data_IF_192963762517
#
_entry.id   IF_192963762517
#
_cell.length_a   1.000
_cell.length_b   1.000
_cell.length_c   1.000
_cell.angle_alpha   90.00
_cell.angle_beta   90.00
_cell.angle_gamma   90.00
#
_symmetry.space_group_name_H-M   'P 1'
#
loop_
_entity.id
_entity.type
_entity.pdbx_description
1 polymer ?
#
# COMPACT_ATOMS: atom_id res chain seq x y z
N UNK A 1 -3.70 13.79 37.26
CA UNK A 1 -3.20 14.00 35.83
C UNK A 1 -4.87 14.38 35.47
N UNK A 2 -5.22 15.22 34.48
CA UNK A 2 -6.48 15.61 33.92
C UNK A 2 -6.88 14.58 32.68
N UNK A 3 -7.96 14.15 32.32
CA UNK A 3 -8.26 13.27 31.33
C UNK A 3 -7.54 14.08 29.92
N UNK A 4 -7.18 13.01 29.04
CA UNK A 4 -6.92 14.20 27.61
C UNK A 4 -8.72 14.20 27.06
N UNK A 5 -8.10 15.19 25.80
CA UNK A 5 -9.74 15.43 25.08
C UNK A 5 -9.60 14.38 24.26
N UNK A 6 -8.72 13.88 23.56
CA UNK A 6 -8.99 13.04 22.40
C UNK A 6 -7.66 11.91 23.22
N UNK A 7 -8.00 10.49 22.62
CA UNK A 7 -7.34 9.06 22.73
C UNK A 7 -7.18 8.93 20.74
N UNK A 8 -5.71 8.64 21.04
CA UNK A 8 -5.60 8.21 19.31
C UNK A 8 -4.94 6.55 19.52
N UNK A 9 -5.88 5.92 19.11
CA UNK A 9 -5.81 4.15 18.38
C UNK A 9 -4.89 4.03 18.06
N UNK A 10 -3.26 3.72 17.91
CA UNK A 10 -2.00 3.54 16.69
C UNK A 10 -1.05 4.94 16.67
N UNK A 11 -0.04 4.41 16.96
CA UNK A 11 1.05 5.84 16.76
C UNK A 11 1.56 5.16 15.21
N UNK A 12 0.84 4.70 14.31
CA UNK A 12 1.41 5.04 12.89
C UNK A 12 1.73 6.57 12.17
N UNK A 13 1.75 6.29 10.81
CA UNK A 13 1.60 7.70 9.77
C UNK A 13 0.31 8.31 10.13
N UNK A 14 -0.76 7.91 10.44
CA UNK A 14 -1.98 8.88 10.70
C UNK A 14 -2.62 8.93 11.84
N UNK A 15 -2.15 8.23 12.84
CA UNK A 15 -2.57 8.36 14.00
C UNK A 15 -1.41 9.60 14.65
N UNK A 16 0.12 9.46 14.50
CA UNK A 16 0.66 10.87 14.28
C UNK A 16 0.51 12.10 14.18
N UNK A 17 0.14 11.87 12.93
CA UNK A 17 0.02 13.31 12.32
C UNK A 17 -1.40 13.98 12.40
N UNK A 18 -2.51 12.92 12.90
CA UNK A 18 -3.59 13.52 13.89
C UNK A 18 -3.27 13.81 15.14
N UNK A 19 -2.64 13.48 15.90
CA UNK A 19 -1.91 14.00 17.46
C UNK A 19 -1.41 14.82 17.24
N UNK A 20 -0.17 15.21 16.56
CA UNK A 20 0.57 16.25 16.19
C UNK A 20 -0.98 17.66 15.74
N UNK A 21 -1.54 17.34 15.20
CA UNK A 21 -2.27 18.57 14.40
C UNK A 21 -3.44 18.91 15.46
N UNK A 22 -4.19 18.20 15.89
CA UNK A 22 -4.80 18.44 17.13
C UNK A 22 -4.14 19.28 18.88
N UNK A 23 -2.94 18.62 19.07
CA UNK A 23 -2.00 19.06 19.93
C UNK A 23 -2.17 20.63 19.80
N UNK A 24 -1.60 21.10 18.46
CA UNK A 24 -1.19 22.37 18.18
C UNK A 24 -2.46 23.09 17.88
N UNK A 25 -3.59 22.57 18.34
CA UNK A 25 -4.81 23.29 18.42
C UNK A 25 -5.10 23.26 19.45
N UNK A 26 -4.00 22.93 21.15
CA UNK A 26 -4.58 22.90 22.03
C UNK A 26 -5.20 22.19 22.99
N UNK A 27 -5.56 20.90 22.24
CA UNK A 27 -5.71 19.51 22.34
C UNK A 27 -5.09 18.84 23.57
N UNK A 28 -5.33 18.33 24.66
CA UNK A 28 -4.45 17.43 25.26
C UNK A 28 -4.46 15.92 24.81
N UNK A 29 -3.62 15.38 24.10
CA UNK A 29 -3.44 14.30 23.20
C UNK A 29 -2.45 12.87 23.94
N UNK A 30 -3.54 11.77 24.02
CA UNK A 30 -2.73 10.80 24.46
C UNK A 30 -3.10 9.46 23.24
N UNK A 31 -1.89 9.43 22.85
CA UNK A 31 -1.60 7.91 21.68
C UNK A 31 -1.35 6.80 22.15
N UNK A 32 -1.91 5.73 22.14
CA UNK A 32 -1.98 4.42 22.90
C UNK A 32 -1.43 3.43 21.58
N UNK A 33 -0.23 2.55 21.34
CA UNK A 33 0.26 1.91 20.89
C UNK A 33 0.39 0.65 21.11
N UNK A 34 0.01 -0.45 20.71
CA UNK A 34 0.25 -1.87 20.99
C UNK A 34 2.04 -2.27 21.19
N UNK A 35 2.57 -1.68 20.00
CA UNK A 35 3.72 -2.15 19.84
C UNK A 35 5.04 -1.17 20.37
N UNK A 36 5.94 -2.18 21.03
CA UNK A 36 7.46 -1.32 21.59
C UNK A 36 8.31 -0.12 21.22
N UNK A 37 7.70 0.27 20.13
CA UNK A 37 8.16 1.15 18.97
C UNK A 37 6.63 1.98 18.41
N UNK A 38 6.91 3.44 17.70
CA UNK A 38 5.75 3.85 16.76
C UNK A 38 6.55 3.63 15.73
N UNK A 39 5.68 3.83 14.56
CA UNK A 39 5.80 4.20 13.42
C UNK A 39 6.45 2.52 12.26
N UNK A 40 6.45 1.76 12.88
CA UNK A 40 6.92 0.09 12.10
C UNK A 40 6.79 0.40 10.96
N UNK A 41 5.96 1.05 10.42
CA UNK A 41 5.51 0.43 9.13
C UNK A 41 6.34 1.50 8.14
N UNK A 42 6.41 2.65 9.01
CA UNK A 42 7.45 3.84 8.70
C UNK A 42 8.85 3.56 8.25
N UNK A 43 9.31 2.98 9.46
CA UNK A 43 10.92 2.19 9.46
C UNK A 43 11.22 1.36 8.15
N UNK A 44 9.89 0.19 8.16
CA UNK A 44 10.71 -0.67 7.03
C UNK A 44 9.66 -0.36 5.99
N UNK A 45 9.21 0.78 5.26
CA UNK A 45 8.89 0.99 4.47
C UNK A 45 9.96 1.51 3.36
N UNK A 46 9.61 1.52 1.83
CA UNK A 46 10.80 1.89 0.63
C UNK A 46 12.31 1.83 1.12
N UNK A 47 12.50 0.27 1.19
CA UNK A 47 13.52 -0.22 1.63
C UNK A 47 14.43 0.31 3.01
N UNK A 48 13.62 0.98 4.13
CA UNK A 48 13.98 1.33 4.97
C UNK A 48 14.67 3.20 4.82
N UNK A 49 14.24 3.75 3.76
CA UNK A 49 14.76 5.22 3.00
C UNK A 49 13.16 5.86 3.13
N UNK A 50 11.68 5.39 3.55
CA UNK A 50 10.51 5.62 2.93
C UNK A 50 10.01 5.92 2.01
N UNK A 51 9.37 5.72 1.30
CA UNK A 51 8.88 6.67 0.16
C UNK A 51 7.22 7.90 0.86
N UNK A 52 8.14 8.56 1.15
CA UNK A 52 6.98 9.56 2.30
C UNK A 52 5.84 9.95 1.18
N UNK A 53 5.87 10.39 0.48
CA UNK A 53 4.88 11.13 -0.55
C UNK A 53 5.33 10.94 -2.05
N UNK A 54 4.15 11.55 -2.60
CA UNK A 54 4.58 11.54 -4.66
C UNK A 54 3.88 12.89 -4.94
N UNK A 55 5.27 13.39 -5.89
CA UNK A 55 5.01 14.55 -6.23
C UNK A 55 3.70 14.95 -7.22
N UNK A 56 2.67 13.77 -7.51
CA UNK A 56 1.47 13.66 -8.40
C UNK A 56 0.35 13.15 -7.90
N UNK A 57 0.05 13.29 -7.07
CA UNK A 57 -1.24 12.84 -5.93
C UNK A 57 -2.01 13.55 -6.81
N UNK A 58 -3.27 12.84 -7.23
CA UNK A 58 -4.43 13.16 -7.48
C UNK A 58 -5.34 11.88 -6.66
N UNK A 59 -6.07 12.24 -7.06
CA UNK A 59 -7.33 11.30 -6.78
C UNK A 59 -7.94 9.62 -7.01
N UNK A 60 -7.24 10.08 -8.54
CA UNK A 60 -7.31 8.94 -9.66
C UNK A 60 -6.03 7.91 -9.28
N UNK A 61 -5.20 8.03 -7.86
CA UNK A 61 -4.64 7.29 -7.55
C UNK A 61 -4.62 6.55 -6.69
N UNK A 62 -6.04 6.60 -6.39
CA UNK A 62 -6.53 6.02 -4.98
C UNK A 62 -7.83 4.92 -5.42
N UNK A 63 -7.88 4.02 -4.61
CA UNK A 63 -8.92 3.03 -4.46
C UNK A 63 -9.60 3.12 -3.96
N UNK A 64 -11.33 3.21 -3.99
CA UNK A 64 -12.36 3.19 -2.97
C UNK A 64 -13.93 3.08 -4.01
N UNK A 65 -14.30 2.22 -3.05
CA UNK A 65 -16.25 2.15 -3.01
C UNK A 65 -16.48 3.89 -3.56
N UNK A 66 -15.56 4.97 -3.11
CA UNK A 66 -16.30 6.17 -3.52
C UNK A 66 -15.37 7.11 -4.12
N UNK A 67 -15.41 6.88 -5.38
CA UNK A 67 -13.99 7.66 -5.88
C UNK A 67 -13.92 9.16 -5.24
N UNK A 68 -14.72 10.19 -4.64
CA UNK A 68 -14.91 11.62 -4.29
C UNK A 68 -14.26 11.47 -2.76
N UNK A 69 -14.05 10.88 -2.20
CA UNK A 69 -13.88 10.63 -0.69
C UNK A 69 -12.52 11.45 -0.40
N UNK A 70 -11.73 11.09 -1.22
CA UNK A 70 -10.14 11.35 -0.59
C UNK A 70 -9.87 12.63 -1.33
N UNK A 71 -10.58 13.31 -2.04
CA UNK A 71 -10.58 15.16 -2.65
C UNK A 71 -10.43 15.69 -1.62
N UNK A 72 -11.30 15.97 -0.36
CA UNK A 72 -11.52 17.25 0.48
C UNK A 72 -9.95 16.85 1.50
N UNK A 73 -9.83 15.57 1.92
CA UNK A 73 -8.42 15.50 2.73
C UNK A 73 -7.20 15.83 1.68
N UNK A 74 -7.12 15.22 0.54
CA UNK A 74 -5.94 15.74 -0.03
C UNK A 74 -5.85 17.08 -0.28
N UNK A 75 -6.80 18.04 -0.55
CA UNK A 75 -6.36 19.15 -1.25
C UNK A 75 -6.23 20.10 0.12
N UNK A 76 -6.35 19.49 1.38
CA UNK A 76 -6.77 20.49 2.74
C UNK A 76 -5.27 19.88 3.28
N UNK A 77 -4.79 19.12 3.09
CA UNK A 77 -3.18 18.87 3.49
C UNK A 77 -2.78 18.26 2.38
N UNK A 78 -1.56 19.06 1.09
CA UNK A 78 -1.51 18.48 0.53
C UNK A 78 0.20 17.81 0.44
N UNK A 79 0.75 17.29 -0.68
CA UNK A 79 1.87 16.26 -0.66
C UNK A 79 3.27 17.62 -0.37
N UNK A 80 2.84 18.84 -0.97
CA UNK A 80 3.72 19.89 -0.27
C UNK A 80 3.63 20.43 0.62
N UNK A 81 2.17 20.47 1.91
CA UNK A 81 2.60 20.55 2.67
C UNK A 81 3.43 19.81 4.05
N UNK A 82 3.50 18.24 3.29
CA UNK A 82 4.60 17.78 4.26
C UNK A 82 5.97 17.35 3.73
N UNK A 83 5.83 17.99 2.58
CA UNK A 83 7.43 17.97 1.74
C UNK A 83 7.79 19.11 3.03
N UNK A 84 6.93 20.13 3.09
CA UNK A 84 7.68 21.70 3.69
C UNK A 84 7.90 21.28 5.08
N UNK A 85 6.97 20.17 5.82
CA UNK A 85 7.36 19.90 7.23
C UNK A 85 8.52 18.65 7.12
N UNK A 86 8.84 18.33 6.23
CA UNK A 86 10.86 17.48 6.32
C UNK A 86 11.51 18.35 5.70
N UNK A 87 11.31 19.27 5.29
CA UNK A 87 12.44 20.55 4.63
C UNK A 87 12.59 21.28 6.48
N UNK A 88 11.71 22.04 7.16
CA UNK A 88 11.67 22.24 8.12
C UNK A 88 12.62 21.77 9.05
N UNK A 89 12.42 20.20 9.29
CA UNK A 89 13.41 19.32 10.07
C UNK A 89 14.84 19.04 9.17
N UNK A 90 15.27 19.66 8.17
CA UNK A 90 16.08 19.35 7.26
C UNK A 90 16.62 17.68 6.91
N UNK A 91 15.19 17.19 6.80
CA UNK A 91 15.57 15.96 6.42
C UNK A 91 16.03 16.00 4.41
N UNK A 92 17.31 15.65 4.23
CA UNK A 92 17.27 15.28 2.58
C UNK A 92 16.70 14.04 2.33
N UNK A 93 16.07 14.43 0.92
CA UNK A 93 15.18 13.43 -0.03
C UNK A 93 15.63 13.67 -0.92
N UNK A 94 15.31 12.74 -1.62
CA UNK A 94 15.53 12.56 -3.31
C UNK A 94 14.08 12.26 -4.27
N UNK A 95 13.93 12.33 -5.41
CA UNK A 95 12.69 11.76 -6.09
C UNK A 95 13.59 10.46 -7.11
N UNK A 96 13.05 9.41 -6.89
CA UNK A 96 13.51 8.20 -7.75
C UNK A 96 12.98 8.13 -8.98
N UNK A 97 14.27 8.07 -9.38
CA UNK A 97 13.90 7.66 -11.03
C UNK A 97 14.00 6.84 -11.67
N UNK A 98 12.57 6.49 -12.19
CA UNK A 98 11.97 5.43 -13.32
C UNK A 98 12.50 4.87 -14.52
N UNK A 99 12.33 3.58 -14.71
CA UNK A 99 12.81 4.13 -16.47
C UNK A 99 11.92 5.10 -17.54
N UNK A 100 10.78 5.33 -17.26
CA UNK A 100 10.09 6.49 -17.86
C UNK A 100 10.19 7.91 -17.14
N UNK A 101 11.07 7.99 -16.25
CA UNK A 101 11.46 9.66 -16.19
C UNK A 101 10.51 10.29 -15.27
N UNK A 102 9.20 9.58 -14.66
CA UNK A 102 7.86 9.96 -14.26
C UNK A 102 6.80 9.63 -13.02
N UNK A 103 8.49 9.04 -11.82
CA UNK A 103 7.71 8.43 -10.74
C UNK A 103 6.96 9.38 -9.67
N UNK A 104 8.00 10.36 -9.33
CA UNK A 104 7.20 11.56 -8.58
C UNK A 104 7.30 10.73 -7.04
N UNK A 105 8.23 9.80 -6.91
CA UNK A 105 8.29 8.89 -5.49
C UNK A 105 9.16 9.79 -4.58
N UNK A 106 8.80 10.01 -3.32
CA UNK A 106 10.54 10.71 -2.64
C UNK A 106 10.46 10.06 -1.58
N UNK A 107 11.66 9.90 -1.32
CA UNK A 107 12.58 8.49 -0.44
C UNK A 107 13.67 9.85 0.62
N UNK A 108 13.59 9.38 1.56
CA UNK A 108 14.51 10.12 2.31
C UNK A 108 15.84 9.41 1.69
N UNK A 109 17.30 10.49 1.87
CA UNK A 109 18.37 10.07 1.23
C UNK A 109 18.87 9.27 2.20
N UNK A 110 18.94 9.40 3.52
CA UNK A 110 19.55 8.41 4.89
C UNK A 110 18.93 7.55 5.33
N UNK A 111 18.09 7.69 5.93
CA UNK A 111 16.95 6.63 6.08
C UNK A 111 15.19 7.03 6.52
N UNK A 112 14.52 6.01 6.71
CA UNK A 112 13.20 6.31 7.24
C UNK A 112 12.86 7.20 8.91
N UNK A 113 14.18 6.24 9.50
CA UNK A 113 13.98 6.76 10.95
C UNK A 113 14.15 8.61 10.92
N UNK A 114 14.31 9.11 10.29
CA UNK A 114 14.48 10.20 10.03
C UNK A 114 12.71 11.09 10.07
N UNK A 115 12.16 10.66 9.14
CA UNK A 115 10.66 10.70 9.36
C UNK A 115 10.25 10.45 10.78
N UNK A 116 10.44 9.16 11.25
CA UNK A 116 9.63 8.85 12.62
C UNK A 116 10.29 9.77 14.12
N UNK A 117 11.29 10.20 13.40
CA UNK A 117 12.14 11.17 14.80
C UNK A 117 11.25 12.53 14.63
N UNK A 118 10.75 13.37 13.24
CA UNK A 118 10.78 14.33 13.06
C UNK A 118 8.86 14.28 13.85
N UNK A 119 8.46 12.98 12.85
CA UNK A 119 6.96 13.28 14.13
C UNK A 119 6.88 13.14 15.29
N UNK A 120 8.27 12.14 16.25
CA UNK A 120 8.41 12.15 17.63
C UNK A 120 8.86 13.69 17.98
N UNK A 121 9.56 14.45 17.36
CA UNK A 121 9.63 16.21 17.67
C UNK A 121 8.78 16.79 17.84
N UNK A 122 7.92 16.78 16.63
CA UNK A 122 6.52 17.39 16.88
C UNK A 122 5.81 17.21 17.35
N UNK A 123 5.39 15.92 17.65
CA UNK A 123 5.06 15.41 19.25
C UNK A 123 5.08 15.85 20.21
N UNK A 124 6.52 16.24 20.47
CA UNK A 124 7.06 16.43 21.92
C UNK A 124 6.64 17.54 21.99
N UNK A 125 7.17 18.88 20.95
CA UNK A 125 7.06 20.44 21.19
C UNK A 125 5.35 20.34 20.97
N UNK A 126 4.25 19.24 20.54
CA UNK A 126 3.07 20.00 20.72
C UNK A 126 2.52 19.27 22.15
N UNK A 127 3.10 18.91 22.58
CA UNK A 127 2.89 18.11 24.22
C UNK A 127 2.05 16.96 23.99
N UNK A 128 2.33 16.10 23.29
CA UNK A 128 1.71 14.86 22.87
C UNK A 128 2.04 13.78 23.57
N UNK A 129 1.30 12.79 24.63
CA UNK A 129 1.53 11.48 25.33
C UNK A 129 1.38 10.35 24.67
N UNK A 130 2.70 9.70 24.78
CA UNK A 130 2.48 8.40 23.77
C UNK A 130 2.63 7.15 25.02
N UNK A 131 1.46 6.33 24.74
CA UNK A 131 1.95 5.09 25.47
C UNK A 131 2.77 3.98 24.68
N UNK A 132 3.58 3.32 24.13
CA UNK A 132 3.99 2.07 23.91
C UNK A 132 3.76 1.13 24.76
N UNK A 133 3.69 -0.26 23.86
CA UNK A 133 3.36 -1.32 24.76
C UNK A 133 2.16 -1.36 25.79
N UNK A 134 0.90 -0.67 24.93
CA UNK A 134 -0.38 -0.20 25.35
C UNK A 134 -1.69 -0.89 24.77
N UNK A 135 -1.92 -2.36 24.95
CA UNK A 135 -3.08 -2.71 24.34
C UNK A 135 -4.45 -2.34 24.70
N UNK A 136 -5.27 -2.17 24.24
CA UNK A 136 -6.81 -1.97 24.51
C UNK A 136 -7.16 -2.66 24.65
N UNK A 137 -7.71 -3.10 25.97
CA UNK A 137 -8.22 -4.48 25.90
C UNK A 137 -9.97 -4.25 25.90
N UNK A 138 -10.95 -3.55 26.52
CA UNK A 138 -11.95 -2.92 26.06
C UNK A 138 -12.16 -1.33 25.54
N UNK A 139 -13.42 -1.34 25.13
CA UNK A 139 -13.59 -0.33 24.77
C UNK A 139 -15.01 0.59 25.30
N UNK A 140 -15.87 1.20 25.92
CA UNK A 140 -16.80 1.53 26.28
C UNK A 140 -17.20 2.92 25.56
N UNK A 141 -19.06 3.28 25.37
CA UNK A 141 -19.39 4.43 25.18
C UNK A 141 -21.03 4.36 25.53
N UNK A 142 -21.83 5.04 25.47
CA UNK A 142 -23.17 4.80 26.23
C UNK A 142 -23.55 4.34 24.71
N UNK A 143 -23.64 4.51 23.40
CA UNK A 143 -24.28 3.60 22.60
C UNK A 143 -23.56 2.21 22.11
N UNK A 144 -22.66 1.85 22.75
CA UNK A 144 -21.59 0.58 21.93
C UNK A 144 -20.71 0.31 22.73
N UNK A 145 -20.14 -0.79 23.24
CA UNK A 145 -18.89 -1.59 23.56
C UNK A 145 -18.78 -2.12 22.74
N UNK A 146 -16.65 -2.75 23.18
CA UNK A 146 -16.01 -3.57 22.44
C UNK A 146 -14.80 -4.28 23.35
N UNK A 147 -14.97 -5.90 23.30
CA UNK A 147 -13.96 -6.99 23.83
C UNK A 147 -13.39 -7.28 22.94
N UNK A 148 -11.97 -7.79 22.98
CA UNK A 148 -11.09 -8.94 21.70
C UNK A 148 -11.83 -10.23 21.89
N UNK A 149 -12.65 -10.77 21.05
CA UNK A 149 -12.85 -11.99 20.89
C UNK A 149 -12.13 -13.25 21.86
N UNK A 150 -12.47 -14.42 22.96
CA UNK A 150 -12.13 -14.66 23.92
C UNK A 150 -11.90 -14.22 24.98
N UNK A 151 -12.60 -13.02 25.19
CA UNK A 151 -12.03 -12.76 26.74
C UNK A 151 -13.78 -13.07 27.51
N UNK A 152 -13.32 -13.82 28.34
CA UNK A 152 -14.89 -13.74 28.95
C UNK A 152 -14.58 -12.65 29.97
N UNK A 153 -16.05 -11.60 29.97
CA UNK A 153 -15.89 -10.61 31.05
C UNK A 153 -17.57 -10.58 31.26
N UNK A 154 -18.45 -10.81 32.39
CA UNK A 154 -19.46 -10.84 32.44
C UNK A 154 -20.17 -9.18 31.70
N UNK A 155 -20.76 -9.57 30.80
CA UNK A 155 -21.71 -8.67 29.94
C UNK A 155 -22.65 -8.34 30.96
N UNK A 156 -22.22 -6.74 31.07
CA UNK A 156 -23.11 -6.18 31.78
C UNK A 156 -22.53 -4.35 31.33
N UNK A 157 -23.72 -3.53 30.56
CA UNK A 157 -23.02 -1.92 30.27
C UNK A 157 -22.73 -1.18 31.92
N UNK A 158 -21.97 -1.76 32.80
CA UNK A 158 -21.59 -1.56 33.97
C UNK A 158 -20.78 -0.72 33.90
N UNK A 159 -20.89 0.41 33.77
CA UNK A 159 -19.62 1.67 33.46
C UNK A 159 -19.61 2.24 32.03
N UNK A 160 -20.52 1.93 31.21
CA UNK A 160 -20.34 2.75 30.37
C UNK A 160 -20.38 4.29 30.59
N UNK A 161 -19.25 5.37 30.03
CA UNK A 161 -19.89 6.94 30.52
C UNK A 161 -21.02 7.15 30.04
N UNK A 162 -21.24 8.29 31.04
CA UNK A 162 -22.36 9.14 30.29
C UNK A 162 -22.20 10.15 28.91
N UNK A 163 -20.99 10.33 28.64
CA UNK A 163 -20.74 10.61 27.23
C UNK A 163 -19.14 10.87 27.14
N UNK A 164 -18.85 10.60 25.83
CA UNK A 164 -17.30 9.97 25.37
C UNK A 164 -17.33 8.69 25.81
N UNK A 165 -15.53 8.71 25.96
CA UNK A 165 -14.99 6.98 25.52
C UNK A 165 -14.41 6.74 26.48
N UNK A 166 -14.32 5.45 27.31
CA UNK A 166 -13.61 4.97 28.10
C UNK A 166 -12.69 3.61 27.71
N UNK A 167 -11.54 3.80 27.42
CA UNK A 167 -10.82 3.03 27.66
C UNK A 167 -9.74 1.85 28.40
N UNK A 168 -10.34 0.58 28.38
CA UNK A 168 -9.25 -0.28 29.57
C UNK A 168 -7.92 -0.54 28.87
N UNK A 169 -6.96 -0.58 29.09
CA UNK A 169 -5.85 -1.26 28.71
C UNK A 169 -4.74 -1.99 30.31
N UNK A 170 -3.62 -2.77 29.28
CA UNK A 170 -3.42 -3.25 30.32
C UNK A 170 -2.28 -2.40 31.37
N UNK A 171 -1.98 -1.00 30.80
CA UNK A 171 -1.77 0.12 31.19
C UNK A 171 -2.53 0.81 32.35
N UNK A 172 -3.69 0.59 32.17
CA UNK A 172 -4.66 0.99 33.15
C UNK A 172 -6.02 1.61 32.49
N UNK A 173 -6.96 2.81 32.98
CA UNK A 173 -7.94 3.04 32.16
C UNK A 173 -7.59 4.81 31.98
N UNK A 174 -8.15 4.88 30.31
CA UNK A 174 -7.83 5.99 30.09
C UNK A 174 -9.75 6.96 29.54
N UNK A 175 -9.62 8.02 29.73
CA UNK A 175 -11.06 8.38 29.34
C UNK A 175 -10.84 9.99 27.89
N UNK A 176 -11.87 9.71 27.35
CA UNK A 176 -11.38 11.16 26.36
C UNK A 176 -13.18 11.22 25.52
N UNK A 177 -13.37 12.59 25.29
CA UNK A 177 -14.32 13.09 25.00
C UNK A 177 -14.49 12.45 23.63
N UNK A 178 -13.20 12.25 22.63
CA UNK A 178 -13.12 11.94 21.10
C UNK A 178 -12.17 10.96 21.29
N UNK A 179 -12.09 10.04 20.18
CA UNK A 179 -11.63 9.04 19.46
C UNK A 179 -11.06 8.82 18.47
N UNK A 180 -10.46 9.16 18.17
CA UNK A 180 -9.75 8.58 16.85
C UNK A 180 -8.97 7.05 16.41
N UNK A 181 -9.23 6.77 15.63
CA UNK A 181 -8.97 5.14 15.46
C UNK A 181 -8.26 5.26 14.10
N UNK A 182 -6.53 4.77 14.86
CA UNK A 182 -5.56 4.95 13.24
C UNK A 182 -4.60 3.43 12.93
N UNK A 183 -5.44 2.59 14.05
CA UNK A 183 -4.40 1.54 13.73
C UNK A 183 -4.18 0.31 13.07
N UNK A 184 -4.06 1.29 11.68
CA UNK A 184 -3.89 0.53 10.56
C UNK A 184 -5.10 -0.82 10.20
N UNK A 185 -4.49 -1.63 9.03
CA UNK A 185 -5.62 -2.61 8.78
C UNK A 185 -4.74 -3.86 8.66
N UNK A 186 -4.80 -4.80 7.74
CA UNK A 186 -4.45 -6.30 8.31
C UNK A 186 -2.86 -6.65 7.76
N UNK A 187 -2.48 -5.73 7.01
CA UNK A 187 -1.14 -5.98 6.38
C UNK A 187 0.03 -6.00 7.24
N UNK A 188 1.10 -7.23 7.15
CA UNK A 188 2.54 -7.29 8.02
C UNK A 188 1.59 -7.44 9.48
N UNK A 189 1.12 -8.37 9.85
CA UNK A 189 0.87 -8.51 10.93
C UNK A 189 1.87 -8.24 12.11
N UNK A 190 3.23 -8.79 11.52
CA UNK A 190 4.64 -8.82 12.79
C UNK A 190 4.88 -6.85 13.02
N UNK A 191 4.36 -6.39 11.99
CA UNK A 191 4.17 -4.62 12.15
C UNK A 191 3.46 -4.37 13.36
N UNK A 192 2.99 -4.23 13.58
CA UNK A 192 1.58 -4.26 13.96
C UNK A 192 0.11 -3.82 13.02
N UNK A 193 -0.19 -4.28 12.00
CA UNK A 193 -1.32 -5.18 11.44
C UNK A 193 -2.49 -5.73 12.50
N UNK A 194 -3.49 -5.12 12.49
CA UNK A 194 -4.56 -5.91 13.37
C UNK A 194 -5.84 -5.76 12.47
N UNK A 195 -7.06 -6.09 12.96
CA UNK A 195 -8.47 -6.08 12.71
C UNK A 195 -9.35 -5.36 13.59
N UNK A 196 -8.56 -4.21 14.53
CA UNK A 196 -9.54 -3.86 15.87
C UNK A 196 -10.28 -2.45 14.77
N UNK A 197 -10.17 -1.58 13.90
CA UNK A 197 -10.48 -1.13 13.64
C UNK A 197 -11.56 -1.22 12.89
N UNK A 198 -11.83 -2.58 12.18
CA UNK A 198 -12.94 -3.12 11.57
C UNK A 198 -13.69 -3.03 12.90
N UNK A 199 -13.36 -4.44 14.26
CA UNK A 199 -14.37 -4.35 15.07
C UNK A 199 -14.98 -3.73 15.60
N UNK A 200 -14.02 -2.32 16.05
CA UNK A 200 -14.86 -1.06 15.99
C UNK A 200 -16.01 -0.86 15.16
N UNK A 201 -15.73 -0.41 14.23
CA UNK A 201 -16.74 0.00 13.07
C UNK A 201 -18.00 -0.85 13.31
N UNK A 202 -17.78 -2.28 13.15
CA UNK A 202 -18.75 -3.34 13.55
C UNK A 202 -19.81 -3.13 14.76
N UNK A 203 -18.81 -2.86 15.77
CA UNK A 203 -19.62 -2.22 16.72
C UNK A 203 -20.36 -0.89 17.08
N UNK A 204 -19.86 -0.01 16.35
CA UNK A 204 -20.43 1.24 16.25
C UNK A 204 -21.23 1.37 15.09
N UNK A 205 -21.76 0.24 14.10
CA UNK A 205 -22.68 0.30 12.97
C UNK A 205 -22.23 1.04 12.01
N UNK A 206 -20.91 0.71 11.76
CA UNK A 206 -20.40 1.29 10.08
C UNK A 206 -20.61 0.09 9.33
N UNK A 207 -20.63 0.55 8.47
CA UNK A 207 -20.26 -0.70 7.13
C UNK A 207 -18.93 -1.00 6.74
N UNK A 208 -18.79 -1.78 6.68
CA UNK A 208 -17.07 -2.60 5.91
C UNK A 208 -17.57 -2.84 4.57
N UNK A 209 -16.41 -2.69 3.58
CA UNK A 209 -16.03 -3.43 2.20
C UNK A 209 -15.48 -4.76 2.21
N UNK A 210 -15.33 -5.56 1.51
CA UNK A 210 -14.80 -6.62 1.69
C UNK A 210 -13.30 -6.05 1.66
N UNK A 211 -12.17 -6.90 2.56
CA UNK A 211 -10.85 -6.77 2.93
C UNK A 211 -9.94 -7.42 1.58
N UNK A 212 -9.11 -7.35 1.43
CA UNK A 212 -8.10 -7.86 0.61
C UNK A 212 -6.80 -7.43 0.41
N UNK A 213 -5.74 -8.59 0.29
CA UNK A 213 -4.20 -8.54 0.00
C UNK A 213 -3.99 -7.11 -0.96
N UNK A 214 -3.24 -6.52 -0.95
CA UNK A 214 -2.84 -5.66 -1.98
C UNK A 214 -1.33 -4.75 -2.13
N UNK A 215 -0.90 -4.55 -3.14
CA UNK A 215 0.59 -4.47 -3.48
C UNK A 215 1.26 -5.57 -3.08
N UNK A 216 0.64 -6.50 -3.26
CA UNK A 216 1.72 -7.58 -3.15
C UNK A 216 1.74 -8.49 -4.34
N UNK A 217 2.91 -9.61 -4.30
CA UNK A 217 2.98 -10.44 -5.39
C UNK A 217 2.28 -11.68 -5.20
N UNK A 218 2.01 -12.14 -7.05
CA UNK A 218 1.44 -12.78 -7.29
C UNK A 218 2.20 -14.30 -7.34
N UNK A 219 1.19 -15.15 -7.12
CA UNK A 219 2.07 -17.05 -6.88
C UNK A 219 1.53 -17.69 -7.90
N UNK A 220 2.23 -18.48 -8.55
CA UNK A 220 1.90 -19.51 -9.79
C UNK A 220 2.11 -20.50 -9.41
N UNK A 221 1.60 -22.01 -9.88
CA UNK A 221 1.42 -23.33 -10.10
C UNK A 221 1.57 -23.61 -11.35
N UNK A 222 1.86 -25.10 -11.57
CA UNK A 222 2.30 -26.09 -12.63
C UNK A 222 3.95 -25.59 -13.61
N UNK A 223 3.56 -24.87 -14.84
CA UNK A 223 4.42 -24.58 -15.73
C UNK A 223 5.08 -23.52 -15.09
N UNK A 224 4.39 -22.31 -14.79
CA UNK A 224 4.76 -20.54 -15.12
C UNK A 224 5.46 -20.66 -13.66
N UNK A 225 4.99 -21.52 -12.63
CA UNK A 225 5.87 -21.68 -11.29
C UNK A 225 7.02 -21.88 -11.23
N UNK A 226 7.73 -23.06 -12.35
CA UNK A 226 9.23 -23.59 -12.61
C UNK A 226 9.25 -22.46 -13.88
N UNK A 227 8.78 -21.75 -14.04
CA UNK A 227 9.82 -20.73 -15.19
C UNK A 227 9.80 -19.49 -14.07
N UNK A 228 8.66 -19.38 -12.91
CA UNK A 228 9.24 -18.23 -12.17
C UNK A 228 10.60 -18.45 -10.75
N UNK A 229 10.93 -20.17 -10.67
CA UNK A 229 11.76 -20.39 -9.80
C UNK A 229 13.30 -20.36 -10.78
N UNK A 230 13.08 -20.76 -11.65
CA UNK A 230 14.39 -20.54 -13.01
C UNK A 230 14.82 -19.25 -13.40
N UNK A 231 13.89 -18.84 -13.11
CA UNK A 231 14.52 -16.99 -13.57
C UNK A 231 14.28 -16.19 -12.05
N UNK A 232 14.13 -16.90 -10.97
CA UNK A 232 14.44 -16.14 -9.78
C UNK A 232 15.26 -14.98 -9.59
N UNK A 233 15.39 -14.00 -9.42
CA UNK A 233 16.14 -12.45 -9.27
C UNK A 233 16.39 -11.60 -10.81
N UNK A 234 15.83 -12.60 -11.73
CA UNK A 234 15.73 -11.91 -13.47
C UNK A 234 14.35 -10.75 -12.99
N UNK A 235 14.62 -9.22 -13.23
CA UNK A 235 14.46 -8.01 -13.15
C UNK A 235 14.18 -7.80 -14.82
N UNK A 236 12.89 -7.11 -15.27
CA UNK A 236 12.48 -6.40 -16.29
C UNK A 236 11.60 -5.73 -16.47
N UNK A 237 11.79 -4.41 -17.17
CA UNK A 237 10.62 -3.59 -17.94
C UNK A 237 9.67 -4.44 -18.39
N UNK A 238 8.02 -4.40 -17.95
CA UNK A 238 7.27 -4.42 -18.82
C UNK A 238 6.04 -3.51 -18.64
N UNK A 239 5.09 -4.13 -19.38
CA UNK A 239 3.45 -3.58 -19.39
C UNK A 239 2.82 -4.74 -18.94
N UNK A 240 2.69 -4.73 -17.51
CA UNK A 240 1.59 -6.02 -17.07
C UNK A 240 0.42 -5.22 -16.70
N UNK A 241 -0.59 -6.08 -17.16
CA UNK A 241 -2.29 -5.15 -17.86
C UNK A 241 -3.27 -6.92 -17.53
N UNK A 242 -4.77 -6.01 -17.05
CA UNK A 242 -5.82 -6.96 -17.08
C UNK A 242 -7.05 -6.14 -17.51
N UNK A 243 -8.09 -6.38 -17.63
CA UNK A 243 -9.05 -5.68 -17.95
C UNK A 243 -9.18 -4.29 -17.67
N UNK A 244 -8.91 -3.92 -16.35
CA UNK A 244 -9.25 -2.78 -15.45
C UNK A 244 -7.94 -1.72 -15.59
N UNK A 245 -6.64 -2.30 -16.00
CA UNK A 245 -5.82 -1.16 -15.72
C UNK A 245 -4.28 -2.04 -16.03
N UNK A 246 -3.50 -1.06 -16.32
CA UNK A 246 -2.23 -0.88 -17.36
C UNK A 246 -0.88 -0.75 -16.28
N UNK A 247 0.28 -1.48 -16.10
CA UNK A 247 1.43 -0.55 -15.51
C UNK A 247 2.74 -0.82 -16.43
N UNK A 248 3.15 -0.14 -16.56
CA UNK A 248 4.38 -0.19 -17.18
C UNK A 248 5.44 0.26 -15.78
N UNK A 249 6.15 -0.86 -15.69
CA UNK A 249 7.35 -1.01 -14.76
C UNK A 249 8.10 -1.88 -15.10
N UNK A 250 8.96 -2.29 -14.40
CA UNK A 250 9.96 -3.26 -13.70
C UNK A 250 9.01 -4.69 -13.23
N UNK A 251 9.29 -5.61 -13.62
CA UNK A 251 8.58 -6.83 -12.87
C UNK A 251 9.72 -7.51 -12.34
N UNK A 252 10.13 -8.19 -11.07
CA UNK A 252 11.06 -9.33 -10.63
C UNK A 252 10.33 -10.91 -10.34
N UNK A 253 10.97 -11.63 -11.41
CA UNK A 253 10.50 -13.21 -11.07
C UNK A 253 11.58 -13.82 -9.40
N UNK A 254 9.96 -14.45 -8.90
CA UNK A 254 10.67 -14.88 -7.51
C UNK A 254 10.78 -16.34 -7.39
N UNK A 255 11.04 -16.98 -6.48
CA UNK A 255 11.29 -18.73 -6.37
C UNK A 255 9.60 -18.78 -6.37
N UNK A 256 8.28 -18.01 -5.99
CA UNK A 256 6.63 -17.99 -5.78
C UNK A 256 6.66 -17.83 -7.04
N UNK A 257 6.76 -16.82 -7.49
CA UNK A 257 5.80 -15.80 -8.73
C UNK A 257 6.75 -14.89 -8.92
N UNK A 258 5.60 -13.60 -9.24
CA UNK A 258 6.28 -12.23 -9.41
C UNK A 258 5.70 -11.34 -9.10
N UNK A 259 6.59 -10.63 -8.88
CA UNK A 259 6.79 -9.36 -7.28
C UNK A 259 6.90 -8.00 -9.02
N UNK A 260 7.88 -6.80 -8.51
CA UNK A 260 8.34 -5.49 -8.66
C UNK A 260 7.51 -4.80 -8.68
N UNK A 261 7.26 -3.27 -9.06
CA UNK A 261 5.87 -2.43 -8.75
C UNK A 261 5.43 -2.56 -9.94
N UNK A 262 5.29 -3.33 -11.23
CA UNK A 262 4.29 -4.10 -12.31
C UNK A 262 3.70 -4.55 -11.19
N UNK A 263 3.91 -5.74 -10.94
CA UNK A 263 3.04 -7.12 -10.38
C UNK A 263 2.36 -6.49 -8.98
N UNK A 264 2.73 -5.39 -8.31
CA UNK A 264 2.45 -4.83 -7.05
C UNK A 264 1.18 -3.99 -7.05
N UNK A 265 1.56 -3.17 -8.18
CA UNK A 265 0.30 -2.32 -8.81
C UNK A 265 -0.80 -3.32 -9.24
N UNK A 266 -0.51 -3.96 -10.30
CA UNK A 266 -1.76 -4.44 -10.74
C UNK A 266 -2.69 -5.53 -9.90
N UNK A 267 -1.72 -6.09 -9.22
CA UNK A 267 -2.48 -6.87 -7.76
C UNK A 267 -3.59 -6.30 -6.58
N UNK A 268 -3.65 -4.88 -7.08
CA UNK A 268 -4.71 -4.22 -6.57
C UNK A 268 -5.73 -4.58 -7.31
N UNK A 269 -5.47 -4.54 -8.53
CA UNK A 269 -6.87 -4.43 -9.64
C UNK A 269 -7.04 -6.02 -9.67
N UNK A 270 -5.91 -6.88 -10.04
CA UNK A 270 -6.53 -8.32 -10.14
C UNK A 270 -7.87 -8.92 -8.98
N UNK A 271 -8.42 -9.74 -9.67
CA UNK A 271 -9.42 -10.63 -8.62
C UNK A 271 -8.82 -12.33 -8.61
N UNK A 272 -9.39 -13.15 -7.96
CA UNK A 272 -9.24 -14.57 -7.81
C UNK A 272 -9.75 -14.97 -8.93
N UNK A 273 -8.94 -15.71 -9.64
CA UNK A 273 -9.82 -16.40 -10.77
C UNK A 273 -9.36 -15.98 -12.29
N UNK A 274 -9.00 -14.73 -12.11
CA UNK A 274 -8.69 -13.69 -12.85
C UNK A 274 -7.08 -14.07 -13.93
N UNK A 275 -7.20 -14.08 -15.56
CA UNK A 275 -5.84 -13.59 -15.96
C UNK A 275 -5.22 -12.55 -16.12
N UNK A 276 -4.21 -12.46 -16.26
CA UNK A 276 -3.32 -10.97 -16.47
C UNK A 276 -2.59 -10.81 -17.74
N UNK A 277 -1.99 -10.18 -18.35
CA UNK A 277 -1.38 -10.25 -19.85
C UNK A 277 -0.14 -9.32 -19.61
N UNK A 278 1.01 -10.10 -19.77
CA UNK A 278 1.91 -9.11 -19.80
C UNK A 278 3.12 -8.54 -21.27
N UNK A 279 3.11 -8.13 -21.62
CA UNK A 279 4.04 -6.99 -22.68
C UNK A 279 5.47 -6.55 -22.42
N UNK A 280 6.16 -7.70 -22.77
CA UNK A 280 7.61 -7.70 -22.19
C UNK A 280 8.38 -6.85 -23.44
N UNK A 281 7.41 -6.27 -24.54
CA UNK A 281 8.36 -5.41 -25.07
C UNK A 281 7.40 -4.08 -24.96
N UNK A 282 7.61 -3.25 -24.01
CA UNK A 282 6.16 -2.59 -24.44
C UNK A 282 6.74 -0.59 -24.89
N UNK A 283 6.21 -0.64 -25.72
CA UNK A 283 5.72 0.40 -26.61
C UNK A 283 6.70 -0.37 -28.66
N UNK A 284 6.87 -1.65 -28.48
CA UNK A 284 7.09 -1.78 -29.58
C UNK A 284 6.07 -3.47 -30.38
N UNK A 285 6.32 -3.16 -31.68
CA UNK A 285 5.05 -4.16 -32.06
C UNK A 285 6.32 -5.60 -32.58
N UNK A 286 5.89 -5.96 -31.44
CA UNK A 286 6.97 -7.07 -31.73
C UNK A 286 6.97 -8.02 -32.57
N UNK A 287 6.09 -8.33 -33.21
CA UNK A 287 5.91 -8.84 -34.73
C UNK A 287 6.45 -8.16 -35.77
N UNK A 288 5.98 -6.89 -35.63
CA UNK A 288 6.94 -5.83 -36.96
C UNK A 288 8.31 -6.30 -36.58
N UNK A 289 9.15 -5.42 -35.33
CA UNK A 289 10.33 -5.88 -34.85
C UNK A 289 10.86 -6.95 -35.77
N UNK A 290 10.50 -8.09 -34.97
CA UNK A 290 11.10 -9.21 -35.62
C UNK A 290 11.06 -9.56 -37.15
N UNK A 291 10.15 -9.27 -37.82
CA UNK A 291 10.18 -9.47 -39.44
C UNK A 291 11.01 -8.21 -39.65
N UNK A 292 11.30 -7.48 -39.46
CA UNK A 292 12.77 -6.29 -39.60
C UNK A 292 13.73 -6.73 -39.36
N UNK A 293 14.28 -7.28 -37.70
CA UNK A 293 15.45 -8.06 -37.80
C UNK A 293 15.57 -9.49 -38.85
N UNK A 294 14.47 -10.47 -39.09
CA UNK A 294 14.87 -11.15 -39.92
C UNK A 294 15.55 -10.10 -41.63
N UNK A 295 15.42 -9.32 -41.76
CA UNK A 295 15.76 -8.25 -42.69
C UNK A 295 17.18 -7.95 -42.78
N UNK A 296 16.66 -7.43 -41.48
CA UNK A 296 18.80 -6.40 -41.20
C UNK A 296 19.38 -7.42 -40.66
N UNK A 297 18.79 -8.16 -39.99
CA UNK A 297 20.17 -9.37 -38.90
C UNK A 297 20.14 -10.63 -39.51
N UNK A 298 20.12 -11.16 -40.82
CA UNK A 298 19.71 -12.17 -41.49
C UNK A 298 20.22 -13.70 -41.15
N UNK A 299 21.73 -13.58 -40.74
CA UNK A 299 22.62 -14.18 -40.34
C UNK A 299 22.55 -14.76 -38.87
N UNK A 300 21.74 -13.92 -37.59
CA UNK A 300 21.48 -14.14 -36.81
C UNK A 300 20.62 -15.06 -36.11
N UNK A 301 21.07 -15.33 -34.86
CA UNK A 301 20.08 -16.07 -34.06
C UNK A 301 19.18 -15.27 -33.34
N UNK A 302 17.54 -15.68 -33.63
CA UNK A 302 16.55 -14.71 -32.74
C UNK A 302 17.16 -13.95 -31.11
N UNK A 303 17.52 -15.33 -30.11
CA UNK A 303 17.84 -14.85 -28.99
C UNK A 303 18.92 -14.04 -28.68
N UNK A 304 19.99 -13.71 -29.81
CA UNK A 304 21.11 -12.89 -29.52
C UNK A 304 20.64 -11.75 -29.71
N UNK A 305 19.04 -11.46 -31.62
CA UNK A 305 18.38 -9.94 -31.20
C UNK A 305 18.06 -9.67 -30.09
N UNK A 306 17.39 -10.50 -29.20
CA UNK A 306 16.51 -10.07 -28.40
C UNK A 306 17.09 -9.77 -27.01
N UNK A 307 18.45 -10.04 -26.89
CA UNK A 307 19.42 -9.41 -25.75
C UNK A 307 19.23 -8.30 -25.88
N UNK A 308 19.25 -7.19 -26.89
CA UNK A 308 18.77 -5.54 -26.57
C UNK A 308 17.55 -5.03 -26.05
N UNK A 309 16.61 -6.13 -25.90
CA UNK A 309 15.11 -6.06 -24.89
C UNK A 309 14.95 -6.54 -23.87
N UNK A 310 15.28 -7.84 -23.87
CA UNK A 310 15.36 -8.95 -22.45
C UNK A 310 16.44 -8.86 -21.91
N UNK A 311 16.68 -9.50 -20.70
CA UNK A 311 17.73 -10.34 -20.24
C UNK A 311 17.95 -11.46 -21.12
N UNK A 312 19.21 -11.74 -21.03
CA UNK A 312 19.49 -13.16 -21.37
C UNK A 312 18.88 -14.76 -21.28
N UNK A 313 18.66 -14.41 -19.56
CA UNK A 313 18.03 -15.12 -19.04
C UNK A 313 16.88 -16.20 -19.60
N UNK A 314 15.71 -14.96 -19.30
CA UNK A 314 14.23 -14.51 -19.88
C UNK A 314 14.46 -14.89 -21.33
N UNK A 315 15.43 -14.13 -22.09
CA UNK A 315 15.31 -14.72 -23.67
C UNK A 315 15.32 -16.06 -24.13
N UNK A 316 16.57 -16.81 -23.06
CA UNK A 316 16.87 -18.15 -23.26
C UNK A 316 15.47 -19.35 -22.88
N UNK A 317 15.22 -18.89 -21.52
CA UNK A 317 13.96 -19.51 -20.86
C UNK A 317 12.53 -19.69 -22.29
N UNK A 318 12.69 -18.30 -22.40
CA UNK A 318 11.24 -18.36 -23.42
C UNK A 318 11.63 -19.01 -24.96
N UNK A 319 12.89 -19.07 -25.33
CA UNK A 319 13.30 -20.22 -26.03
C UNK A 319 12.79 -21.59 -26.03
N UNK A 320 13.18 -21.86 -25.01
CA UNK A 320 13.08 -23.38 -25.23
C UNK A 320 11.83 -23.98 -24.68
N UNK A 321 10.97 -22.63 -23.85
CA UNK A 321 9.24 -22.86 -24.20
C UNK A 321 8.44 -23.42 -24.87
N UNK A 322 8.93 -22.21 -25.98
CA UNK A 322 8.24 -21.49 -27.53
C UNK A 322 8.81 -21.47 -29.13
N UNK A 323 9.82 -21.87 -29.13
CA UNK A 323 10.54 -21.88 -30.52
C UNK A 323 11.99 -22.64 -30.30
N UNK A 324 11.99 -23.62 -29.66
CA UNK A 324 12.97 -24.55 -29.32
C UNK A 324 13.38 -25.22 -30.68
N UNK A 325 12.55 -25.48 -31.34
CA UNK A 325 12.30 -26.51 -32.94
C UNK A 325 13.39 -24.99 -33.55
N UNK A 326 13.67 -23.88 -33.39
CA UNK A 326 14.51 -22.90 -34.06
C UNK A 326 15.39 -22.09 -33.38
N UNK A 327 15.58 -22.86 -32.25
CA UNK A 327 16.77 -22.04 -31.33
C UNK A 327 18.24 -22.21 -31.91
N UNK A 328 18.38 -22.81 -32.90
CA UNK A 328 19.74 -22.62 -33.73
C UNK A 328 19.85 -22.12 -35.56
N UNK A 329 18.47 -22.13 -35.68
CA UNK A 329 18.06 -21.44 -37.10
C UNK A 329 18.52 -19.86 -37.35
N UNK A 330 18.87 -19.65 -37.99
CA UNK A 330 19.51 -18.39 -38.50
C UNK A 330 17.80 -17.43 -38.83
N UNK A 331 17.73 -16.52 -38.62
CA UNK A 331 16.69 -15.36 -38.88
C UNK A 331 15.94 -15.58 -40.36
N UNK A 332 16.83 -15.52 -41.02
CA UNK A 332 16.59 -15.53 -42.86
C UNK A 332 15.86 -16.84 -42.95
N UNK A 333 15.55 -18.08 -41.90
CA UNK A 333 14.98 -18.88 -42.61
C UNK A 333 13.57 -19.08 -42.20
N UNK A 334 13.51 -17.98 -41.05
CA UNK A 334 12.61 -18.18 -40.61
C UNK A 334 11.00 -18.23 -40.72
N UNK A 335 9.68 -18.33 -40.95
CA UNK A 335 8.98 -18.89 -41.29
C UNK A 335 8.25 -17.07 -40.65
N UNK A 336 7.51 -16.65 -41.87
CA UNK A 336 6.62 -15.13 -41.08
C UNK A 336 5.64 -15.28 -39.85
N UNK A 337 5.35 -16.24 -40.32
CA UNK A 337 3.68 -16.83 -39.47
C UNK A 337 4.26 -17.15 -38.08
N UNK A 338 5.79 -17.81 -37.71
CA UNK A 338 6.38 -18.07 -36.42
C UNK A 338 6.76 -16.65 -36.16
N UNK A 339 7.57 -15.81 -36.80
CA UNK A 339 7.74 -14.36 -36.03
C UNK A 339 6.68 -13.66 -35.24
N UNK A 340 5.47 -13.90 -36.21
CA UNK A 340 3.93 -12.97 -36.38
C UNK A 340 3.67 -13.52 -34.61
N UNK A 341 3.38 -14.95 -34.76
CA UNK A 341 2.90 -15.69 -33.59
C UNK A 341 4.13 -15.35 -32.08
N UNK A 342 5.08 -15.13 -32.69
CA UNK A 342 6.13 -14.91 -31.54
C UNK A 342 6.32 -13.31 -30.76
N UNK A 343 5.77 -12.80 -32.11
CA UNK A 343 5.50 -11.13 -31.68
C UNK A 343 4.75 -10.98 -30.92
N UNK A 344 3.00 -11.66 -31.48
CA UNK A 344 2.20 -11.56 -30.27
C UNK A 344 1.99 -12.17 -28.93
N UNK A 345 3.09 -13.18 -28.56
CA UNK A 345 3.40 -13.60 -27.32
C UNK A 345 4.24 -12.82 -26.62
N UNK A 346 5.10 -12.15 -27.47
CA UNK A 346 5.91 -11.08 -27.03
C UNK A 346 4.85 -9.86 -25.68
N UNK A 347 4.21 -9.64 -27.13
CA UNK A 347 3.36 -8.44 -26.52
C UNK A 347 2.54 -9.02 -25.71
N UNK A 348 1.81 -9.99 -25.56
CA UNK A 348 0.62 -10.54 -24.87
C UNK A 348 0.56 -11.96 -24.51
N UNK A 349 1.38 -11.59 -23.28
CA UNK A 349 2.01 -13.15 -23.01
C UNK A 349 1.17 -13.57 -21.79
N UNK A 350 -0.36 -13.78 -21.82
CA UNK A 350 -1.18 -14.81 -20.61
C UNK A 350 -0.47 -15.67 -19.65
N UNK A 351 -0.75 -15.12 -18.55
CA UNK A 351 -0.58 -15.36 -17.08
C UNK A 351 -1.72 -15.53 -16.00
N UNK A 352 -2.12 -16.69 -15.74
CA UNK A 352 -3.49 -17.16 -14.50
C UNK A 352 -2.71 -17.32 -13.24
N UNK A 353 -2.52 -15.89 -12.61
CA UNK A 353 -1.95 -16.30 -10.88
C UNK A 353 -3.30 -17.37 -10.03
N UNK A 354 -2.21 -17.96 -9.54
CA UNK A 354 -2.95 -18.89 -8.62
C UNK A 354 -3.60 -18.52 -7.56
N UNK A 355 -2.46 -16.98 -7.15
CA UNK A 355 -3.32 -16.24 -5.73
C UNK A 355 -2.35 -15.09 -5.45
N UNK A 356 -1.90 -14.42 -4.37
CA UNK A 356 -1.30 -13.98 -3.73
C UNK A 356 -0.73 -13.97 -2.61
N UNK A 357 0.93 -13.67 -2.52
CA UNK A 357 1.49 -13.49 -1.13
C UNK A 357 1.03 -13.74 0.38
N UNK A 358 -0.63 -12.97 0.19
CA UNK A 358 -1.06 -12.67 1.28
C UNK A 358 -0.88 -11.67 2.58
N UNK A 359 -1.52 -10.69 3.65
CA UNK A 359 -1.36 -10.32 4.41
C UNK A 359 0.27 -10.30 4.96
N UNK A 360 0.88 -11.38 4.69
CA UNK A 360 2.41 -11.39 5.23
C UNK A 360 3.28 -10.47 4.64
N UNK A 361 3.02 -10.40 3.09
CA UNK A 361 4.00 -9.82 2.54
C UNK A 361 3.16 -8.62 1.59
N UNK A 362 2.09 -8.51 1.53
CA UNK A 362 1.17 -7.84 1.00
C UNK A 362 1.60 -6.08 2.01
N UNK A 363 2.04 -4.69 1.28
CA UNK A 363 1.81 -3.45 1.55
C UNK A 363 0.95 -2.87 2.42
N UNK A 364 -0.67 -3.07 1.86
CA UNK A 364 -1.66 -2.37 2.17
C UNK A 364 -2.71 -3.67 1.80
N UNK A 365 -4.04 -3.06 2.68
CA UNK A 365 -5.06 -3.63 2.64
C UNK A 365 -5.72 -3.02 1.55
N UNK A 366 -7.11 -3.33 1.15
CA UNK A 366 -7.24 -2.83 -0.09
C UNK A 366 -9.14 -3.22 0.78
N UNK A 367 -9.83 -2.03 0.46
CA UNK A 367 -11.14 -2.62 1.12
C UNK A 367 -11.25 -1.71 2.81
N UNK A 368 -12.00 -2.21 3.49
CA UNK A 368 -12.12 -1.04 4.96
C UNK A 368 -13.24 -0.28 5.44
N UNK A 369 -13.29 0.09 6.12
CA UNK A 369 -14.18 1.59 7.10
C UNK A 369 -15.02 2.02 5.49
N UNK A 370 -16.40 1.69 5.34
CA UNK A 370 -16.70 1.96 4.10
C UNK A 370 -17.10 3.47 4.18
N UNK A 371 -16.06 4.41 3.56
CA UNK A 371 -16.03 6.11 3.38
C UNK A 371 -17.36 6.60 3.71
N UNK A 372 -18.64 6.05 3.21
CA UNK A 372 -20.02 6.65 3.11
C UNK A 372 -20.63 6.63 4.38
N UNK A 373 -20.18 5.72 5.30
CA UNK A 373 -20.38 5.70 7.38
C UNK A 373 -19.38 7.18 7.46
N UNK A 374 -18.80 8.05 6.69
CA UNK A 374 -17.69 8.81 7.29
C UNK A 374 -18.15 10.31 6.08
N UNK A 375 -17.43 11.59 7.39
CA UNK A 375 -17.52 12.10 6.42
C UNK A 375 -16.13 13.04 5.99
N UNK A 376 -16.26 13.06 4.49
CA UNK A 376 -14.96 13.05 3.78
C UNK A 376 -14.39 14.55 3.87
N UNK A 377 -14.93 15.48 4.86
CA UNK A 377 -14.40 17.00 5.20
C UNK A 377 -13.59 16.48 7.08
N UNK A 378 -14.09 15.77 7.75
CA UNK A 378 -13.82 15.57 9.12
C UNK A 378 -13.04 14.05 9.37
N UNK A 379 -13.33 13.19 9.00
CA UNK A 379 -13.36 11.81 8.74
C UNK A 379 -14.03 11.28 10.27
N UNK A 380 -15.14 11.99 10.81
CA UNK A 380 -15.77 11.57 11.76
C UNK A 380 -16.99 11.29 10.94
N UNK A 381 -17.23 9.87 12.04
CA UNK A 381 -18.63 8.86 12.22
C UNK A 381 -19.52 9.66 12.18
N UNK A 382 -20.59 8.48 12.21
CA UNK A 382 -21.98 9.25 12.78
C UNK A 382 -22.10 9.06 14.55
N UNK A 383 -20.90 8.72 14.79
CA UNK A 383 -20.84 8.52 16.24
C UNK A 383 -20.08 9.53 16.83
N UNK A 384 -20.79 10.87 17.57
CA UNK A 384 -20.17 11.88 18.22
C UNK A 384 -18.69 11.87 18.44
N UNK A 385 -17.94 12.43 18.07
CA UNK A 385 -16.51 11.96 18.86
C UNK A 385 -15.51 10.73 18.52
N UNK A 386 -16.42 10.20 17.61
CA UNK A 386 -15.79 8.74 17.04
C UNK A 386 -14.76 9.17 15.34
N UNK A 387 -13.95 8.92 15.06
CA UNK A 387 -13.20 8.80 13.95
C UNK A 387 -12.46 7.78 13.64
N UNK A 388 -11.56 7.87 12.72
CA UNK A 388 -11.63 6.61 11.44
C UNK A 388 -10.16 6.87 10.47
N UNK A 389 -9.21 7.02 10.58
CA UNK A 389 -8.06 7.27 9.48
C UNK A 389 -7.54 6.75 8.59
N UNK A 390 -6.41 6.95 8.06
CA UNK A 390 -5.72 6.32 7.36
C UNK A 390 -5.70 4.52 6.90
N UNK A 391 -4.89 3.89 6.64
CA UNK A 391 -5.30 2.67 6.20
C UNK A 391 -6.55 1.66 6.09
N UNK A 392 -7.38 1.75 7.47
CA UNK A 392 -8.03 1.68 8.45
C UNK A 392 -9.53 1.90 7.58
N UNK A 393 -9.61 3.47 6.60
CA UNK A 393 -10.73 3.41 5.94
C UNK A 393 -10.30 2.64 4.45
N UNK A 394 -12.03 2.49 3.39
CA UNK A 394 -11.53 2.45 2.34
C UNK A 394 -10.68 3.46 1.03
N UNK A 395 -9.95 3.36 1.71
CA UNK A 395 -9.13 4.33 0.68
C UNK A 395 -7.46 3.55 0.37
N UNK A 396 -7.62 3.16 -0.40
CA UNK A 396 -5.87 2.49 -0.87
C UNK A 396 -5.19 3.23 -1.82
N UNK A 397 -4.22 3.70 -2.02
CA UNK A 397 -3.02 4.32 -2.81
C UNK A 397 -2.31 3.31 -3.56
N UNK A 398 -2.64 3.72 -4.89
CA UNK A 398 -1.30 3.07 -5.70
C UNK A 398 0.23 2.98 -4.80
N UNK A 399 1.09 2.13 -5.61
CA UNK A 399 2.33 1.93 -4.83
C UNK A 399 2.61 3.30 -5.33
N UNK A 400 4.10 4.11 -4.28
CA UNK A 400 4.79 5.10 -4.91
C UNK A 400 4.74 6.25 -4.04
N UNK A 401 4.34 5.76 -2.72
CA UNK A 401 4.22 6.91 -1.67
C UNK A 401 2.34 7.40 -1.26
N UNK A 402 1.69 7.56 -2.13
CA UNK A 402 0.23 7.73 -1.82
C UNK A 402 0.16 7.42 -0.84
N UNK A 403 -0.29 5.99 -0.55
CA UNK A 403 -0.64 5.55 1.26
C UNK A 403 -0.37 6.02 2.33
N UNK A 404 1.24 6.42 2.05
CA UNK A 404 1.09 7.88 3.24
C UNK A 404 0.92 8.71 3.37
N UNK A 405 0.99 9.08 1.61
CA UNK A 405 -0.14 10.84 1.29
C UNK A 405 -1.74 10.90 2.19
N UNK A 406 -2.25 9.75 1.81
CA UNK A 406 -3.62 9.37 2.56
C UNK A 406 -3.30 9.56 3.92
N UNK A 407 -2.29 8.73 4.80
CA UNK A 407 -2.44 8.73 6.05
C UNK A 407 -2.04 10.03 6.97
N UNK A 408 -1.08 11.39 6.12
CA UNK A 408 -1.23 12.21 6.49
C UNK A 408 -2.03 13.26 6.06
N UNK A 409 -2.85 13.18 5.05
CA UNK A 409 -4.36 14.28 4.57
C UNK A 409 -5.13 13.85 5.54
N UNK A 410 -5.54 12.31 5.81
CA UNK A 410 -6.65 11.68 6.63
C UNK A 410 -6.25 12.36 8.27
N UNK A 411 -4.98 12.01 8.45
CA UNK A 411 -5.25 12.36 9.92
C UNK A 411 -5.07 13.96 10.31
N UNK A 412 -4.28 14.79 9.23
CA UNK A 412 -4.72 16.33 9.33
C UNK A 412 -6.07 16.54 9.29
N UNK A 413 -7.20 16.21 8.72
CA UNK A 413 -8.47 16.09 8.23
C UNK A 413 -9.23 15.98 9.85
N UNK A 414 -8.90 14.89 10.28
CA UNK A 414 -9.50 14.66 11.38
C UNK A 414 -8.73 15.00 12.48
N UNK A 415 -7.91 15.68 12.92
CA UNK A 415 -6.99 16.26 13.79
C UNK A 415 -7.30 18.27 13.94
N UNK A 416 -7.72 18.47 12.93
CA UNK A 416 -8.42 19.78 12.44
C UNK A 416 -10.08 19.79 12.97
N UNK A 417 -10.25 18.62 13.36
CA UNK A 417 -11.96 18.59 13.43
C UNK A 417 -12.27 18.21 14.59
N UNK A 418 -11.33 17.76 15.49
CA UNK A 418 -11.11 16.98 16.86
C UNK A 418 -11.03 17.73 18.50
#
# INVERSE_FOLDING_TARGET
>A
MKNPDLIVIGAGAAGLMCAITAAKRGRRVLVLERSNKIGKKILMSGGGRCNFTNLHVTPERFISGNPHFCKSALSRYTQWDFIELVEQHGIEYFEKETVNGLSGQLFCKQSSKLIVKMLLDECREAGVSIRLDCETDALFHENAWWMPEGRRGSSKQAGAPASGFQLKTNQGNFAAESLVVASGALSIPSLGGSGIAYQLADRFGLHRTATRAGLVPFTFTGQVHEVCKRLAGVSTEVSLFNERQSFREDILFTHRGLSGPAALQLSSYWLPGEAISMDLLPGENASAMLKGLKQSQPKHLLRTCLDRWLPRKLALELEQQRWADLSETALAEWPGARLEAIGRFLNAWSLKPAGTEGYRTAEVTLGGIDTHGLSSRTMASSTPGLYFIGEAVDVTGHLGGFNFQWAWSSGYAAGQAV
#
